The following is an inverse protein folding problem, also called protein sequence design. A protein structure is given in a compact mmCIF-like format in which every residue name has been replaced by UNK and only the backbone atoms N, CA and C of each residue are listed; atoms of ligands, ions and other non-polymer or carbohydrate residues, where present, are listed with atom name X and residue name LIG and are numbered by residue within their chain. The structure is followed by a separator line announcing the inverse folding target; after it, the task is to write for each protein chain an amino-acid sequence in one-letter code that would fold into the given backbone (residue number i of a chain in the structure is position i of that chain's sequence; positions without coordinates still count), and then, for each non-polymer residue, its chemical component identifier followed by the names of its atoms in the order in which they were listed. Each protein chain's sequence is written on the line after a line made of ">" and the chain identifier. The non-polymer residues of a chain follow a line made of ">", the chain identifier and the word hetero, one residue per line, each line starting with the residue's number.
data_IF_228385512856
#
_entry.id   IF_228385512856
#
_cell.length_a   1.000
_cell.length_b   1.000
_cell.length_c   1.000
_cell.angle_alpha   90.00
_cell.angle_beta   90.00
_cell.angle_gamma   90.00
#
_symmetry.space_group_name_H-M   'P 1'
#
loop_
_entity.id
_entity.type
_entity.pdbx_description
1 polymer ?
#
# COMPACT_ATOMS: atom_id res chain seq x y z
N UNK A 1 -3.10 -6.19 -26.85
CA UNK A 1 -2.47 -5.95 -26.01
C UNK A 1 -2.69 -4.14 -25.31
N UNK A 2 -2.99 -4.85 -23.73
CA UNK A 2 -3.06 -3.89 -23.08
C UNK A 2 -2.76 -2.84 -22.79
N UNK A 3 -2.40 -0.97 -22.61
CA UNK A 3 -0.83 -0.63 -22.25
C UNK A 3 -0.66 -1.06 -20.54
N UNK A 4 0.58 -1.40 -20.79
CA UNK A 4 1.31 -1.69 -19.01
C UNK A 4 1.12 -0.31 -19.03
N UNK A 5 -0.48 0.55 -18.47
CA UNK A 5 0.38 1.58 -17.49
C UNK A 5 1.54 1.11 -16.34
N UNK A 6 2.74 1.87 -16.57
CA UNK A 6 3.44 2.16 -15.83
C UNK A 6 3.09 2.99 -14.75
N UNK A 7 2.92 1.75 -14.02
CA UNK A 7 2.53 2.65 -12.91
C UNK A 7 3.68 3.30 -12.14
N UNK A 8 3.32 4.64 -12.39
CA UNK A 8 4.90 5.41 -11.99
C UNK A 8 4.96 5.23 -10.21
N UNK A 9 5.89 3.82 -9.57
CA UNK A 9 5.87 4.26 -8.37
C UNK A 9 7.41 5.19 -8.26
N UNK A 10 7.10 6.16 -7.41
CA UNK A 10 7.40 7.30 -7.12
C UNK A 10 8.16 6.52 -5.89
N UNK A 11 9.93 6.18 -6.21
CA UNK A 11 10.77 6.12 -4.91
C UNK A 11 10.61 7.14 -4.04
N UNK A 12 10.06 6.86 -2.73
CA UNK A 12 10.34 7.72 -1.40
C UNK A 12 10.99 7.43 -0.08
N UNK A 13 11.52 8.51 0.55
CA UNK A 13 12.25 8.20 1.35
C UNK A 13 11.67 8.04 2.68
N UNK A 14 11.63 6.89 3.97
CA UNK A 14 10.96 6.54 5.05
C UNK A 14 9.88 7.72 5.65
N UNK A 15 10.81 8.76 5.58
CA UNK A 15 9.57 10.04 5.88
C UNK A 15 8.63 10.53 5.47
N UNK A 16 8.95 10.36 4.07
CA UNK A 16 7.94 10.69 3.13
C UNK A 16 6.75 9.52 3.05
N UNK A 17 7.35 8.26 3.13
CA UNK A 17 6.27 7.24 2.91
C UNK A 17 6.05 7.35 4.37
N UNK A 18 5.92 7.61 5.35
CA UNK A 18 4.86 7.62 6.92
C UNK A 18 4.46 8.61 6.61
N UNK A 19 4.50 9.72 6.04
CA UNK A 19 3.63 10.95 5.56
C UNK A 19 2.54 10.66 4.32
N UNK A 20 2.69 9.84 3.48
CA UNK A 20 1.67 9.06 2.75
C UNK A 20 1.26 7.92 3.58
N UNK A 21 1.02 7.32 4.34
CA UNK A 21 0.48 5.87 5.05
C UNK A 21 -0.32 6.99 5.99
N UNK A 22 0.37 8.06 6.78
CA UNK A 22 -0.41 9.05 8.06
C UNK A 22 -1.55 9.86 6.94
N UNK A 23 -1.09 10.02 5.92
CA UNK A 23 -2.35 10.72 5.00
C UNK A 23 -3.56 9.89 4.79
N UNK A 24 -3.16 8.88 4.15
CA UNK A 24 -4.25 8.10 3.93
C UNK A 24 -4.74 6.86 4.50
N UNK A 25 -4.32 6.56 5.72
CA UNK A 25 -4.63 5.93 6.18
C UNK A 25 -6.26 6.58 6.84
N UNK A 26 -6.93 5.29 7.17
CA UNK A 26 -8.44 5.46 7.28
C UNK A 26 -9.04 4.73 8.55
N UNK A 27 -9.65 4.99 9.26
CA UNK A 27 -9.92 4.81 10.71
C UNK A 27 -11.02 3.44 10.47
N UNK A 28 -9.79 2.12 10.85
CA UNK A 28 -10.87 1.12 10.66
C UNK A 28 -10.38 -0.05 9.71
N UNK A 29 -9.32 0.72 9.38
CA UNK A 29 -8.34 0.19 7.69
C UNK A 29 -7.47 -1.14 8.34
N UNK A 30 -6.79 -0.62 9.66
CA UNK A 30 -5.88 -1.47 10.55
C UNK A 30 -4.55 -1.06 10.47
N UNK A 31 -4.31 0.07 9.51
CA UNK A 31 -3.49 1.01 9.50
C UNK A 31 -3.11 2.31 10.68
N UNK A 32 -2.74 1.93 11.56
CA UNK A 32 -2.72 2.54 13.05
C UNK A 32 -1.10 3.03 13.00
N UNK A 33 -1.32 4.31 13.75
CA UNK A 33 -0.31 4.89 14.53
C UNK A 33 0.60 3.58 15.45
N UNK A 34 0.07 3.02 16.06
CA UNK A 34 0.59 1.59 16.88
C UNK A 34 1.13 0.63 15.83
N UNK A 35 0.51 0.54 14.68
CA UNK A 35 0.87 -0.76 13.92
C UNK A 35 2.57 0.13 13.00
N UNK A 36 2.64 1.20 12.98
CA UNK A 36 3.61 1.91 12.35
C UNK A 36 4.79 2.04 13.11
N UNK A 37 4.62 2.46 14.43
CA UNK A 37 5.54 2.30 15.34
C UNK A 37 6.47 1.31 15.78
N UNK A 38 4.91 0.07 16.20
CA UNK A 38 5.56 -1.51 16.66
C UNK A 38 6.38 -2.23 15.66
N UNK A 39 5.45 -2.34 14.36
CA UNK A 39 5.57 -2.97 13.35
C UNK A 39 7.01 -2.52 11.93
N UNK A 40 6.27 -1.47 11.59
CA UNK A 40 7.00 -0.81 10.60
C UNK A 40 8.21 0.16 10.71
N UNK A 41 8.23 0.98 11.58
CA UNK A 41 9.55 1.74 12.10
C UNK A 41 10.91 1.06 12.38
N UNK A 42 10.75 -0.11 12.68
CA UNK A 42 11.42 -1.20 13.57
C UNK A 42 12.06 -1.66 12.34
N UNK A 43 11.43 -1.82 10.96
CA UNK A 43 12.53 -2.83 9.64
C UNK A 43 12.83 -1.91 9.33
N UNK A 44 14.00 -3.19 9.04
CA UNK A 44 15.13 -2.64 8.12
C UNK A 44 14.88 -2.75 6.41
N UNK A 45 13.55 -1.72 6.04
CA UNK A 45 13.29 -1.50 4.59
C UNK A 45 14.25 -0.42 4.16
N UNK A 46 15.17 -0.37 3.04
CA UNK A 46 15.88 0.22 2.32
C UNK A 46 15.07 1.17 0.81
N UNK A 47 14.16 0.64 0.30
CA UNK A 47 12.93 0.72 -0.54
C UNK A 47 11.83 1.67 0.15
N UNK A 48 11.34 2.65 -0.77
CA UNK A 48 10.05 3.19 -0.23
C UNK A 48 9.35 3.21 -1.22
N UNK A 49 8.23 2.55 -1.88
CA UNK A 49 7.68 3.15 -3.03
C UNK A 49 6.42 3.48 -3.17
N UNK A 50 5.77 4.19 -3.26
CA UNK A 50 4.39 4.89 -3.38
C UNK A 50 3.41 5.04 -4.78
N UNK A 51 2.65 4.31 -4.77
CA UNK A 51 1.22 4.59 -5.73
C UNK A 51 0.05 5.61 -5.40
N UNK A 52 -0.03 6.39 -6.30
CA UNK A 52 -1.14 7.53 -5.76
C UNK A 52 -2.71 6.46 -6.57
N UNK A 53 -3.48 6.28 -5.40
CA UNK A 53 -4.51 6.18 -6.13
C UNK A 53 -5.51 6.23 -7.35
N UNK A 54 -5.59 5.59 -8.52
CA UNK A 54 -5.65 5.95 -9.86
C UNK A 54 -7.55 6.31 -10.22
N UNK A 55 -7.91 6.11 -9.45
CA UNK A 55 -9.57 7.20 -9.38
C UNK A 55 -10.00 6.93 -7.86
N UNK A 56 -10.96 7.67 -8.03
CA UNK A 56 -11.19 8.00 -6.43
C UNK A 56 -12.31 6.98 -5.58
N UNK A 57 -12.25 5.88 -6.50
CA UNK A 57 -13.01 4.09 -5.87
C UNK A 57 -11.83 3.76 -5.40
N UNK A 58 -10.63 4.12 -5.46
CA UNK A 58 -9.23 3.36 -4.93
C UNK A 58 -9.37 4.08 -3.99
N UNK A 59 -9.69 3.71 -2.68
CA UNK A 59 -10.17 4.39 -0.83
C UNK A 59 -9.43 3.05 -0.10
N UNK A 60 -9.13 1.97 -0.55
CA UNK A 60 -8.11 1.21 0.43
C UNK A 60 -6.57 1.10 0.81
N UNK A 61 -5.99 1.70 1.35
CA UNK A 61 -4.66 1.22 1.32
C UNK A 61 -4.15 -0.40 1.68
N UNK A 62 -3.34 -0.32 1.08
CA UNK A 62 -2.32 -1.75 1.30
C UNK A 62 -1.28 -1.13 1.22
N UNK A 63 -0.02 -2.49 1.98
CA UNK A 63 1.25 -1.99 2.28
C UNK A 63 1.52 -3.42 1.40
N UNK A 64 2.25 -3.48 0.24
CA UNK A 64 2.96 -5.04 0.18
C UNK A 64 4.68 -4.75 0.77
N UNK A 65 5.07 -5.41 0.95
CA UNK A 65 6.67 -5.37 1.55
C UNK A 65 7.14 -6.68 1.33
N UNK A 66 8.79 -6.69 0.82
CA UNK A 66 9.67 -7.52 0.73
C UNK A 66 10.61 -7.41 1.45
N UNK A 67 11.75 -8.17 1.84
CA UNK A 67 13.18 -8.19 2.29
C UNK A 67 13.86 -6.81 2.40
N UNK A 68 13.40 -5.62 1.67
CA UNK A 68 14.76 -4.86 0.77
C UNK A 68 13.38 -3.68 1.04
N UNK A 69 12.09 -3.83 0.01
CA UNK A 69 11.19 -2.98 -0.25
C UNK A 69 9.74 -3.26 0.55
N UNK A 70 9.24 -1.68 0.80
CA UNK A 70 8.02 -1.22 0.57
C UNK A 70 7.01 -0.74 -0.48
N UNK A 71 6.18 -0.89 -0.32
CA UNK A 71 5.06 -0.64 -1.57
C UNK A 71 4.12 -0.14 -1.12
N UNK A 72 3.59 1.18 -0.80
CA UNK A 72 1.98 1.90 -0.37
C UNK A 72 1.08 1.89 -1.71
N UNK A 73 0.26 0.96 -2.19
CA UNK A 73 -0.68 1.25 -3.43
C UNK A 73 -2.18 1.42 -2.89
N UNK A 74 -3.08 1.24 -3.66
CA UNK A 74 -4.62 1.82 -3.24
C UNK A 74 -5.46 0.58 -4.06
N UNK A 75 -6.48 0.26 -3.34
CA UNK A 75 -7.24 -1.58 -4.29
C UNK A 75 -8.79 -0.43 -3.55
N UNK A 76 -9.68 -0.41 -4.81
CA UNK A 76 -10.68 -0.60 -4.68
C UNK A 76 -11.27 -1.61 -3.82
N UNK A 77 -12.71 -1.01 -3.17
CA UNK A 77 -13.14 -2.24 -2.56
C UNK A 77 -13.73 -3.38 -3.05
N UNK A 78 -13.98 -2.98 -3.84
CA UNK A 78 -14.68 -4.24 -4.88
C UNK A 78 -13.18 -5.20 -5.75
N UNK A 79 -12.36 -4.33 -5.40
CA UNK A 79 -11.25 -5.52 -6.40
C UNK A 79 -10.44 -5.93 -4.66
N UNK A 80 -10.88 -5.35 -3.62
CA UNK A 80 -10.53 -6.43 -2.14
C UNK A 80 -11.39 -7.49 -2.15
N UNK A 81 -13.16 -7.51 -2.46
CA UNK A 81 -13.38 -8.81 -2.44
C UNK A 81 -12.80 -9.24 -3.05
N UNK A 82 -12.81 -9.33 -4.30
CA UNK A 82 -11.90 -10.04 -5.61
C UNK A 82 -11.00 -11.10 -5.01
N UNK A 83 -10.02 -10.31 -3.98
CA UNK A 83 -8.86 -10.73 -3.61
C UNK A 83 -8.69 -11.74 -2.43
N UNK A 84 -9.56 -11.04 -1.71
CA UNK A 84 -10.52 -12.12 -0.35
C UNK A 84 -11.40 -13.31 -0.57
N UNK A 85 -12.20 -13.02 -1.76
CA UNK A 85 -13.03 -14.89 -2.07
C UNK A 85 -12.42 -15.60 -2.67
N UNK A 86 -10.94 -15.59 -2.89
CA UNK A 86 -10.66 -16.65 -3.03
C UNK A 86 -9.17 -16.94 -2.91
N UNK A 87 -9.20 -17.76 -1.87
CA UNK A 87 -7.63 -18.26 -1.18
C UNK A 87 -8.46 -20.02 -1.92
N UNK A 88 -7.85 -19.62 -3.58
CA UNK A 88 -7.56 -20.97 -4.31
C UNK A 88 -8.47 -21.82 -4.73
N UNK A 89 -8.85 -21.21 -6.47
CA UNK A 89 -9.46 -22.21 -7.33
C UNK A 89 -8.72 -22.17 -8.31
N UNK A 90 -7.82 -23.01 -8.40
CA UNK A 90 -6.94 -23.81 -9.67
C UNK A 90 -6.57 -23.45 -10.90
#
# INVERSE_FOLDING_TARGET
>A
MAPLIEIMKKELSKRQFKKMYMKYRTDGDGWTDDYWDHFFEKRNVKRFFFTAPETPAHDRMFISQDAISAHLFFMSSDSEERLFDHPGKK
#
